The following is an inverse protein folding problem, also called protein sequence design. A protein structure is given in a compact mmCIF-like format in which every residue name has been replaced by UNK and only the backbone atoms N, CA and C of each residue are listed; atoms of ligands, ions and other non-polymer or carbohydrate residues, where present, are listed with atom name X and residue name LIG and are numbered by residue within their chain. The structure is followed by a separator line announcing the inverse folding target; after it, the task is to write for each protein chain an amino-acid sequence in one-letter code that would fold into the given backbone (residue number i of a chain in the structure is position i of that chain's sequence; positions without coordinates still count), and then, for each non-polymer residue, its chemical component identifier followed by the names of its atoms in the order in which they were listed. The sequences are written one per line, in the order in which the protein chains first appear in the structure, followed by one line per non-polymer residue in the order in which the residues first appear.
data_IF_485788259998
#
_entry.id   IF_485788259998
#
_cell.length_a   1.000
_cell.length_b   1.000
_cell.length_c   1.000
_cell.angle_alpha   90.00
_cell.angle_beta   90.00
_cell.angle_gamma   90.00
#
_symmetry.space_group_name_H-M   'P 1'
#
loop_
_entity.id
_entity.type
_entity.pdbx_description
1 polymer ?
#
# COMPACT_ATOMS: atom_id res chain seq x y z
N UNK A 1 -89.15 27.45 -36.26
CA UNK A 1 -88.96 27.97 -37.59
C UNK A 1 -87.64 28.44 -37.60
N UNK A 2 -86.60 27.92 -38.77
CA UNK A 2 -85.52 28.85 -39.14
C UNK A 2 -84.48 29.19 -39.23
N UNK A 3 -83.08 28.57 -39.19
CA UNK A 3 -81.91 28.47 -39.89
C UNK A 3 -81.24 29.54 -38.64
N UNK A 4 -79.61 29.75 -38.80
CA UNK A 4 -78.66 29.45 -39.93
C UNK A 4 -77.37 29.05 -39.04
N UNK A 5 -76.39 28.51 -39.75
CA UNK A 5 -75.06 28.18 -40.66
C UNK A 5 -74.21 27.30 -40.01
N UNK A 6 -73.28 26.07 -41.04
CA UNK A 6 -72.60 26.45 -41.89
C UNK A 6 -71.05 26.41 -41.62
N UNK A 7 -70.42 25.46 -42.83
CA UNK A 7 -69.05 26.05 -42.28
C UNK A 7 -68.18 25.11 -41.35
N UNK A 8 -67.49 23.99 -41.58
CA UNK A 8 -66.49 23.06 -42.56
C UNK A 8 -65.21 23.39 -42.16
N UNK A 9 -64.24 22.55 -41.08
CA UNK A 9 -62.80 22.87 -41.10
C UNK A 9 -62.17 21.55 -40.44
N UNK A 10 -61.75 20.98 -41.76
CA UNK A 10 -60.49 19.81 -41.51
C UNK A 10 -59.85 19.28 -40.31
N UNK A 11 -59.77 18.07 -40.23
CA UNK A 11 -58.44 17.19 -40.18
C UNK A 11 -57.30 17.71 -39.31
N UNK A 12 -57.33 16.52 -38.31
CA UNK A 12 -55.72 15.90 -37.96
C UNK A 12 -55.60 15.00 -36.39
N UNK A 13 -55.73 13.86 -37.08
CA UNK A 13 -54.54 12.71 -36.38
C UNK A 13 -53.68 13.55 -34.90
N UNK A 14 -54.02 12.56 -34.16
CA UNK A 14 -53.49 12.09 -32.24
C UNK A 14 -53.71 10.87 -31.53
N UNK A 15 -52.97 9.73 -31.61
CA UNK A 15 -53.01 9.00 -30.91
C UNK A 15 -52.05 9.13 -29.27
N UNK A 16 -53.06 9.42 -28.50
CA UNK A 16 -52.24 9.35 -27.24
C UNK A 16 -51.90 8.11 -26.82
N UNK A 17 -50.62 7.28 -26.78
CA UNK A 17 -50.37 6.62 -26.32
C UNK A 17 -49.81 7.25 -24.93
N UNK A 18 -50.10 7.33 -24.08
CA UNK A 18 -50.11 7.17 -22.53
C UNK A 18 -48.77 5.94 -22.14
N UNK A 19 -47.68 6.89 -22.53
CA UNK A 19 -46.06 6.41 -21.85
C UNK A 19 -46.14 6.07 -20.09
N UNK A 20 -46.41 5.00 -20.11
CA UNK A 20 -45.79 4.77 -18.33
C UNK A 20 -44.71 4.91 -18.13
N UNK A 21 -44.15 5.81 -17.08
CA UNK A 21 -42.71 6.58 -16.92
C UNK A 21 -42.36 4.52 -16.27
N UNK A 22 -40.97 4.24 -17.50
CA UNK A 22 -40.43 3.06 -17.12
C UNK A 22 -39.41 3.93 -16.40
N UNK A 23 -39.46 2.94 -15.11
CA UNK A 23 -38.60 3.27 -14.14
C UNK A 23 -36.90 2.17 -14.92
N UNK A 24 -36.09 2.85 -14.75
CA UNK A 24 -34.86 2.91 -15.32
C UNK A 24 -34.10 1.89 -13.94
N UNK A 25 -34.36 0.55 -14.14
CA UNK A 25 -32.91 -0.09 -13.45
C UNK A 25 -31.98 -0.01 -13.14
N UNK A 26 -31.37 0.72 -12.39
CA UNK A 26 -30.02 1.73 -11.87
C UNK A 26 -29.51 -0.07 -11.65
N UNK A 27 -28.30 -0.17 -12.15
CA UNK A 27 -27.28 -0.92 -12.52
C UNK A 27 -26.40 -0.64 -11.40
N UNK A 28 -26.45 -0.90 -9.99
CA UNK A 28 -25.70 -0.62 -8.53
C UNK A 28 -26.05 -0.87 -7.19
N UNK A 29 -26.13 -2.25 -7.27
CA UNK A 29 -26.22 -2.62 -5.79
C UNK A 29 -25.35 -2.57 -5.01
N UNK A 30 -24.81 -1.29 -3.98
CA UNK A 30 -23.59 -1.74 -3.19
C UNK A 30 -23.78 -3.03 -2.48
N UNK A 31 -22.78 -4.00 -2.71
CA UNK A 31 -22.17 -5.03 -1.96
C UNK A 31 -21.34 -4.57 -0.29
N UNK A 32 -21.60 -3.58 0.03
CA UNK A 32 -21.34 -3.87 1.39
C UNK A 32 -21.40 -4.83 2.50
N UNK A 33 -20.28 -5.88 2.45
CA UNK A 33 -19.95 -7.26 3.46
C UNK A 33 -20.55 -6.77 4.40
N UNK A 34 -21.35 -6.50 5.21
CA UNK A 34 -21.86 -6.93 6.67
C UNK A 34 -21.74 -5.41 7.59
N UNK A 35 -22.00 -4.47 6.78
CA UNK A 35 -22.38 -3.09 8.00
C UNK A 35 -23.82 -2.67 7.43
N UNK A 36 -24.83 -2.43 8.20
CA UNK A 36 -26.13 -2.22 8.30
C UNK A 36 -26.34 -1.09 7.72
N UNK A 37 -27.11 -0.66 7.14
CA UNK A 37 -27.21 1.06 5.94
C UNK A 37 -27.02 2.28 6.72
N UNK A 38 -27.18 2.14 8.21
CA UNK A 38 -27.28 2.96 8.80
C UNK A 38 -26.25 3.77 9.67
N UNK A 39 -25.04 2.71 10.05
CA UNK A 39 -23.69 2.69 10.30
C UNK A 39 -22.82 3.70 9.18
N UNK A 40 -22.76 3.12 8.22
CA UNK A 40 -22.00 3.14 7.05
C UNK A 40 -21.89 4.53 6.79
N UNK A 41 -23.05 5.69 6.83
CA UNK A 41 -23.27 7.31 6.60
C UNK A 41 -22.03 7.23 7.63
N UNK A 42 -21.85 7.25 8.64
CA UNK A 42 -21.08 8.43 9.66
C UNK A 42 -19.83 8.10 9.60
N UNK A 43 -19.73 6.66 8.78
CA UNK A 43 -18.17 6.50 8.55
C UNK A 43 -17.71 7.09 7.11
N UNK A 44 -19.09 7.70 6.17
CA UNK A 44 -18.57 8.30 5.03
C UNK A 44 -18.77 9.83 5.12
N UNK A 45 -18.50 10.67 6.56
CA UNK A 45 -18.17 12.07 6.59
C UNK A 45 -16.44 12.37 7.07
N UNK A 46 -15.81 11.37 6.96
CA UNK A 46 -14.52 11.19 7.32
C UNK A 46 -14.02 12.30 5.40
N UNK A 47 -12.48 12.77 5.87
CA UNK A 47 -11.76 13.03 5.32
C UNK A 47 -11.17 12.36 4.22
N UNK A 48 -11.23 12.66 2.41
CA UNK A 48 -10.97 11.64 1.40
C UNK A 48 -9.40 12.09 1.07
N UNK A 49 -8.54 11.14 1.36
CA UNK A 49 -7.49 11.19 1.28
C UNK A 49 -6.74 12.30 0.39
N UNK A 50 -7.40 11.32 -1.08
CA UNK A 50 -6.69 11.92 -2.02
C UNK A 50 -7.72 13.08 -2.67
N UNK A 51 -8.63 13.08 -2.51
CA UNK A 51 -9.84 14.24 -3.02
C UNK A 51 -9.65 15.79 -2.23
N UNK A 52 -9.44 15.48 -1.06
CA UNK A 52 -9.45 16.44 0.15
C UNK A 52 -8.52 16.59 0.81
N UNK A 53 -7.33 16.01 1.06
CA UNK A 53 -5.65 16.45 1.83
C UNK A 53 -4.72 16.29 0.95
N UNK A 54 -4.52 15.11 0.20
CA UNK A 54 -3.79 14.80 -1.30
C UNK A 54 -3.22 16.02 -1.75
N UNK A 55 -2.45 16.98 -1.83
CA UNK A 55 -2.00 18.20 -2.69
C UNK A 55 -2.40 19.56 -2.33
N UNK A 56 -3.31 19.25 -1.17
CA UNK A 56 -3.76 20.80 -0.69
C UNK A 56 -2.66 21.63 -0.12
N UNK A 57 -2.38 23.40 -0.12
CA UNK A 57 -1.33 23.69 0.30
C UNK A 57 -1.88 23.76 2.13
N UNK A 58 -0.59 24.00 2.71
CA UNK A 58 -0.59 24.17 4.01
C UNK A 58 -0.47 25.88 4.43
N UNK A 59 -0.97 26.04 4.81
CA UNK A 59 -0.73 27.54 5.55
C UNK A 59 -0.80 27.64 7.07
N UNK A 60 0.34 28.84 7.61
CA UNK A 60 0.27 29.65 8.80
C UNK A 60 -0.45 30.42 9.35
N UNK A 61 -0.59 30.80 10.25
CA UNK A 61 -1.72 31.93 11.06
C UNK A 61 -1.38 33.12 10.63
N UNK A 62 -0.43 33.72 9.85
CA UNK A 62 -0.41 34.56 8.75
C UNK A 62 -0.91 34.39 7.83
N UNK A 63 -1.99 33.42 7.10
CA UNK A 63 -2.40 32.60 6.02
C UNK A 63 -1.44 33.01 4.58
N UNK A 64 0.42 32.45 5.15
CA UNK A 64 0.80 32.38 3.76
C UNK A 64 1.14 30.59 3.77
N UNK A 65 1.30 30.58 2.58
CA UNK A 65 1.87 29.42 2.23
C UNK A 65 2.84 28.50 2.88
N UNK A 66 2.78 27.67 3.46
CA UNK A 66 4.68 27.18 4.02
C UNK A 66 5.03 26.04 3.05
N UNK A 67 4.07 25.15 2.77
CA UNK A 67 4.37 23.98 1.54
C UNK A 67 2.96 23.28 1.18
N UNK A 68 2.81 21.99 0.66
CA UNK A 68 1.97 21.44 0.14
C UNK A 68 1.83 19.97 0.78
N UNK A 69 0.75 19.47 0.97
CA UNK A 69 1.07 18.10 1.57
C UNK A 69 0.56 16.85 0.03
N UNK A 70 1.62 15.61 0.63
CA UNK A 70 2.23 14.68 -0.32
C UNK A 70 1.71 13.52 0.10
N UNK A 71 1.91 13.19 1.57
CA UNK A 71 1.60 11.81 1.65
C UNK A 71 0.46 11.78 3.07
N UNK A 72 0.14 10.81 3.87
CA UNK A 72 -0.91 10.57 5.46
C UNK A 72 -0.20 9.72 5.18
N UNK A 73 0.35 9.24 6.86
CA UNK A 73 0.65 8.04 7.48
C UNK A 73 -0.51 6.91 8.29
N UNK A 74 -0.48 6.54 7.92
CA UNK A 74 -1.62 5.59 9.04
C UNK A 74 -0.39 4.65 9.76
N UNK A 75 -0.93 4.82 11.22
CA UNK A 75 -0.38 3.95 11.84
C UNK A 75 -1.17 2.16 11.86
N UNK A 76 -0.08 1.48 12.37
CA UNK A 76 -1.15 0.11 12.51
C UNK A 76 -2.21 -0.02 13.22
N UNK A 77 -2.18 0.45 14.12
CA UNK A 77 -3.61 0.53 14.82
C UNK A 77 -4.79 1.48 13.99
N UNK A 78 -4.67 1.97 12.57
CA UNK A 78 -5.49 2.65 11.62
C UNK A 78 -5.46 4.26 12.14
N UNK A 79 -4.99 5.08 12.62
CA UNK A 79 -5.01 6.06 12.77
C UNK A 79 -4.23 6.82 12.24
N UNK A 80 -4.32 8.08 11.63
CA UNK A 80 -3.88 8.71 10.78
C UNK A 80 -3.16 9.96 12.03
N UNK A 81 -1.78 9.28 11.47
CA UNK A 81 -0.35 10.16 12.67
C UNK A 81 0.38 11.44 12.63
N UNK A 82 0.97 11.42 10.49
CA UNK A 82 0.95 12.53 10.27
C UNK A 82 0.77 12.55 8.69
N UNK A 83 1.01 14.39 8.90
CA UNK A 83 0.95 14.49 7.29
C UNK A 83 2.36 14.69 6.48
N UNK A 84 2.99 14.38 5.33
CA UNK A 84 4.25 14.74 5.08
C UNK A 84 3.55 15.51 3.94
N UNK A 85 4.71 17.03 4.85
CA UNK A 85 4.56 18.23 3.82
C UNK A 85 5.61 18.49 3.05
N UNK A 86 5.53 18.50 2.14
CA UNK A 86 6.86 19.13 1.06
C UNK A 86 7.08 20.69 1.03
N UNK A 87 8.41 20.84 1.69
CA UNK A 87 8.56 22.15 1.71
C UNK A 87 9.37 23.13 1.02
N UNK A 88 9.03 23.21 -0.20
CA UNK A 88 10.10 23.78 -1.24
C UNK A 88 9.57 23.25 -2.54
N UNK A 89 9.88 24.82 -3.40
CA UNK A 89 9.64 24.44 -4.94
C UNK A 89 8.75 25.64 -5.54
N UNK A 90 8.77 26.79 -5.31
CA UNK A 90 8.05 27.47 -6.32
C UNK A 90 9.75 28.14 -7.29
N UNK A 91 9.76 27.62 -8.42
CA UNK A 91 10.50 28.01 -9.40
C UNK A 91 12.41 27.51 -8.97
N UNK A 92 13.11 26.50 -8.77
CA UNK A 92 14.06 26.15 -9.21
C UNK A 92 15.29 25.20 -8.74
N UNK A 93 15.04 25.58 -7.06
CA UNK A 93 16.51 24.72 -6.55
C UNK A 93 15.22 24.14 -5.19
N UNK A 94 15.30 22.95 -4.77
CA UNK A 94 15.38 22.44 -3.62
C UNK A 94 14.22 22.57 -2.61
N UNK A 95 13.66 21.30 -2.81
CA UNK A 95 12.58 21.11 -1.58
C UNK A 95 12.63 19.31 -1.08
N UNK A 96 12.34 19.64 0.33
CA UNK A 96 12.74 18.27 0.86
C UNK A 96 10.98 17.80 1.91
N UNK A 97 10.99 16.80 2.26
CA UNK A 97 9.41 16.33 2.83
C UNK A 97 9.57 16.02 4.02
N UNK A 98 8.30 16.98 5.11
CA UNK A 98 8.96 16.80 6.59
C UNK A 98 7.49 15.97 7.12
N UNK A 99 7.64 15.42 8.41
CA UNK A 99 6.66 15.19 8.83
C UNK A 99 5.68 15.98 9.74
N UNK A 100 4.56 16.62 9.98
CA UNK A 100 3.82 16.88 10.79
C UNK A 100 3.01 16.13 11.54
N UNK A 101 2.82 16.21 12.99
CA UNK A 101 1.88 15.19 13.50
C UNK A 101 0.33 16.15 13.21
N UNK A 102 -0.70 15.38 12.83
CA UNK A 102 -1.70 16.00 12.83
C UNK A 102 -2.89 16.39 13.65
N UNK A 103 -1.98 16.40 15.31
CA UNK A 103 -2.46 17.48 16.41
C UNK A 103 -1.88 18.58 15.90
N UNK A 104 -0.56 18.87 15.76
CA UNK A 104 -0.37 20.21 15.14
C UNK A 104 -1.40 20.88 14.37
N UNK A 105 -1.85 20.48 13.29
CA UNK A 105 -2.72 20.75 12.49
C UNK A 105 -4.04 21.04 12.84
N UNK A 106 -4.43 22.42 12.14
CA UNK A 106 -6.13 22.65 12.35
C UNK A 106 -6.86 23.42 11.02
N UNK A 107 -7.93 22.70 10.91
CA UNK A 107 -8.68 23.19 9.70
C UNK A 107 -9.24 24.73 10.18
N UNK A 108 -8.89 26.09 9.34
CA UNK A 108 -9.79 27.46 9.67
C UNK A 108 -10.08 27.48 8.36
N UNK A 109 -11.38 27.42 8.60
CA UNK A 109 -11.81 28.29 7.09
C UNK A 109 -11.49 27.20 5.58
N UNK A 110 -11.68 26.18 5.94
CA UNK A 110 -11.19 25.34 4.80
C UNK A 110 -10.09 25.27 4.14
N UNK A 111 -8.97 26.04 5.00
CA UNK A 111 -7.79 25.80 4.96
C UNK A 111 -6.75 24.89 5.89
N UNK A 112 -5.60 24.12 5.77
CA UNK A 112 -5.40 23.30 6.53
C UNK A 112 -4.00 24.36 6.96
N UNK A 113 -4.28 24.66 8.43
CA UNK A 113 -3.12 25.48 9.14
C UNK A 113 -2.35 24.88 10.32
N UNK A 114 -0.94 25.22 10.20
CA UNK A 114 -0.40 24.99 11.33
C UNK A 114 0.16 26.39 11.99
N UNK A 115 -0.15 26.63 13.46
CA UNK A 115 -0.56 27.50 13.94
C UNK A 115 1.09 27.37 14.83
N UNK A 116 1.47 28.70 14.28
CA UNK A 116 3.26 28.94 14.81
C UNK A 116 4.40 28.99 13.78
N UNK A 117 3.49 28.35 12.69
CA UNK A 117 4.46 27.30 11.72
C UNK A 117 4.94 28.89 10.86
N UNK A 118 6.84 29.28 11.04
CA UNK A 118 6.94 30.13 9.76
C UNK A 118 7.73 29.08 8.69
N UNK A 119 8.07 29.79 7.36
CA UNK A 119 9.08 29.10 6.89
C UNK A 119 9.98 28.56 6.95
N UNK A 120 10.55 29.73 7.50
CA UNK A 120 12.08 29.25 8.14
C UNK A 120 11.88 28.10 9.44
N UNK A 121 10.86 27.91 10.13
CA UNK A 121 11.19 26.98 11.26
C UNK A 121 10.47 25.78 10.18
N UNK A 122 9.56 26.43 9.18
CA UNK A 122 9.30 24.24 8.91
C UNK A 122 10.42 23.88 8.09
N UNK A 123 11.36 24.58 6.95
CA UNK A 123 12.15 24.47 6.65
C UNK A 123 13.60 23.67 7.41
N UNK A 124 13.29 23.93 8.48
CA UNK A 124 14.63 23.94 9.51
C UNK A 124 14.31 22.78 10.37
N UNK A 125 12.80 22.22 9.61
CA UNK A 125 12.62 20.46 10.57
C UNK A 125 13.38 19.37 9.34
N UNK A 126 13.45 18.54 10.17
CA UNK A 126 14.24 17.42 9.93
C UNK A 126 13.70 16.82 8.73
N UNK A 127 14.30 16.20 7.75
CA UNK A 127 13.63 15.40 6.15
C UNK A 127 13.00 14.73 6.77
N UNK A 128 12.10 14.22 6.43
CA UNK A 128 11.16 12.86 5.83
C UNK A 128 11.49 11.92 5.38
N UNK A 129 12.49 10.89 4.97
CA UNK A 129 12.85 10.18 4.48
C UNK A 129 11.93 8.74 4.35
N UNK A 130 11.17 8.72 3.14
CA UNK A 130 10.46 7.34 2.97
C UNK A 130 11.67 6.06 2.69
N UNK A 131 10.99 5.19 3.97
CA UNK A 131 11.52 4.10 3.75
C UNK A 131 11.91 3.59 2.36
N UNK A 132 12.86 3.42 1.48
CA UNK A 132 13.11 3.55 0.36
C UNK A 132 12.65 1.41 -0.14
N UNK A 133 12.52 1.36 -0.81
CA UNK A 133 12.94 -0.43 -1.08
C UNK A 133 14.12 -0.39 -1.05
N UNK A 134 14.70 -0.06 -1.26
CA UNK A 134 16.61 -0.21 -0.78
C UNK A 134 16.71 -0.53 1.03
N UNK A 135 16.35 0.02 1.55
CA UNK A 135 16.06 0.40 3.09
C UNK A 135 15.57 -1.45 3.63
N UNK A 136 14.52 -1.46 2.79
CA UNK A 136 13.29 -2.89 3.33
C UNK A 136 14.36 -3.84 2.95
N UNK A 137 14.82 -3.89 1.33
CA UNK A 137 15.70 -4.61 0.29
C UNK A 137 17.18 -5.41 1.30
N UNK A 138 17.70 -3.88 2.23
CA UNK A 138 18.74 -4.40 2.34
C UNK A 138 18.67 -5.04 3.97
N UNK A 139 17.62 -4.69 4.23
CA UNK A 139 17.31 -5.48 5.76
C UNK A 139 16.58 -6.96 5.68
N UNK A 140 16.08 -7.09 4.46
CA UNK A 140 15.71 -8.80 4.11
C UNK A 140 16.87 -9.43 3.70
N UNK A 141 17.96 -8.83 3.12
CA UNK A 141 18.95 -9.00 2.61
C UNK A 141 19.59 -9.76 3.33
N UNK A 142 19.75 -8.74 4.47
CA UNK A 142 20.71 -9.33 5.43
C UNK A 142 19.68 -10.27 6.49
N UNK A 143 18.68 -10.47 6.58
CA UNK A 143 17.99 -11.42 6.95
C UNK A 143 18.43 -13.07 6.74
N UNK A 144 18.05 -12.86 5.43
CA UNK A 144 18.42 -14.13 4.34
C UNK A 144 19.98 -14.70 4.13
N UNK A 145 20.79 -13.52 4.22
CA UNK A 145 22.40 -14.22 4.35
C UNK A 145 22.54 -14.86 6.25
N UNK A 146 21.90 -14.42 7.18
CA UNK A 146 22.31 -14.64 8.56
C UNK A 146 21.43 -16.48 8.30
N UNK A 147 19.87 -16.70 7.79
CA UNK A 147 19.24 -18.09 7.21
C UNK A 147 20.65 -18.99 6.79
N UNK A 148 20.60 -18.47 5.57
CA UNK A 148 21.76 -19.41 5.10
C UNK A 148 23.17 -19.18 5.69
N UNK A 149 23.62 -18.71 6.65
CA UNK A 149 24.70 -19.00 7.56
C UNK A 149 24.06 -20.08 8.63
N UNK A 150 23.22 -20.01 9.48
CA UNK A 150 22.52 -20.99 9.81
C UNK A 150 22.04 -22.40 9.07
N UNK A 151 22.08 -22.64 8.00
CA UNK A 151 21.81 -23.65 7.13
C UNK A 151 22.89 -24.31 6.47
N UNK A 152 23.99 -23.51 6.21
CA UNK A 152 25.32 -24.01 6.18
C UNK A 152 26.03 -24.42 7.47
N UNK A 153 25.93 -24.16 8.35
CA UNK A 153 26.17 -24.50 9.88
C UNK A 153 25.99 -25.71 9.99
N UNK A 154 24.23 -25.91 9.41
CA UNK A 154 23.48 -27.57 9.85
C UNK A 154 23.80 -28.43 8.88
N UNK A 155 24.01 -28.03 7.92
CA UNK A 155 24.54 -28.58 6.43
C UNK A 155 26.26 -29.59 7.10
N UNK A 156 26.81 -28.45 8.11
CA UNK A 156 27.95 -28.86 8.23
C UNK A 156 27.97 -30.43 9.36
N UNK A 157 27.38 -29.77 10.44
CA UNK A 157 26.79 -30.65 11.25
C UNK A 157 26.34 -31.82 10.98
N UNK A 158 25.14 -32.05 10.20
CA UNK A 158 24.73 -33.37 9.23
C UNK A 158 25.94 -33.82 8.72
N UNK A 159 26.61 -33.43 8.02
CA UNK A 159 27.64 -34.29 7.26
C UNK A 159 28.65 -34.93 8.37
N UNK A 160 28.90 -34.29 9.43
CA UNK A 160 29.87 -34.72 10.81
C UNK A 160 29.05 -36.13 11.49
N UNK A 161 27.64 -35.50 11.36
CA UNK A 161 27.05 -37.09 12.06
C UNK A 161 26.62 -37.87 10.72
N UNK A 162 26.77 -37.86 9.64
CA UNK A 162 26.42 -38.93 8.91
C UNK A 162 27.74 -39.67 8.72
N UNK A 163 28.85 -38.79 9.39
CA UNK A 163 30.18 -39.63 8.88
C UNK A 163 30.25 -40.62 9.85
N UNK A 164 29.60 -40.32 11.01
CA UNK A 164 29.79 -41.34 12.35
C UNK A 164 28.58 -42.37 12.19
N UNK A 165 27.79 -42.76 11.13
CA UNK A 165 26.69 -43.51 11.19
C UNK A 165 26.83 -44.83 9.64
N UNK A 166 26.54 -45.59 10.18
CA UNK A 166 26.35 -46.91 8.84
C UNK A 166 24.97 -47.26 8.62
N UNK A 167 25.16 -47.76 7.55
CA UNK A 167 23.55 -48.46 7.17
C UNK A 167 22.45 -47.30 6.90
N UNK A 168 21.40 -48.05 7.49
CA UNK A 168 20.08 -47.03 6.83
C UNK A 168 20.38 -45.68 7.53
N UNK A 169 20.30 -45.18 8.80
CA UNK A 169 20.70 -44.47 8.98
C UNK A 169 21.65 -43.72 8.54
N UNK A 170 22.51 -43.85 8.28
CA UNK A 170 23.66 -42.80 7.08
C UNK A 170 22.83 -42.46 6.01
N UNK A 171 22.00 -43.50 5.11
CA UNK A 171 21.14 -43.24 4.05
C UNK A 171 20.54 -42.22 3.83
N UNK A 172 19.42 -42.33 5.27
CA UNK A 172 18.82 -40.91 5.63
C UNK A 172 19.10 -39.42 5.95
N UNK A 173 20.59 -39.72 7.04
CA UNK A 173 20.88 -38.66 7.04
C UNK A 173 21.61 -37.78 5.32
N UNK A 174 22.34 -38.88 5.17
CA UNK A 174 22.83 -38.34 3.97
C UNK A 174 21.69 -37.21 2.61
N UNK A 175 20.86 -38.31 2.62
CA UNK A 175 19.32 -37.83 2.25
C UNK A 175 18.59 -36.52 2.41
N UNK A 176 18.68 -35.92 4.01
CA UNK A 176 18.60 -35.13 4.70
C UNK A 176 19.49 -33.54 4.37
N UNK A 177 20.40 -34.42 4.11
CA UNK A 177 21.89 -33.35 3.97
C UNK A 177 21.90 -32.79 1.95
N UNK A 178 21.49 -33.97 1.35
CA UNK A 178 21.18 -33.60 -0.71
C UNK A 178 20.08 -32.65 -0.03
N UNK A 179 19.16 -33.02 0.34
CA UNK A 179 17.65 -32.02 0.39
C UNK A 179 18.24 -30.39 0.91
N UNK A 180 18.76 -30.18 1.66
CA UNK A 180 18.82 -29.42 2.40
C UNK A 180 20.17 -28.03 1.81
N UNK A 181 21.46 -28.69 0.69
CA UNK A 181 22.16 -28.07 0.40
C UNK A 181 21.55 -28.09 -0.87
N UNK A 182 20.46 -28.38 -2.21
CA UNK A 182 19.51 -27.81 -2.74
C UNK A 182 18.78 -26.58 -2.47
N UNK A 183 18.20 -26.77 -1.55
CA UNK A 183 17.75 -25.50 -1.08
C UNK A 183 18.64 -24.53 -0.53
N UNK A 184 20.11 -24.92 0.26
CA UNK A 184 20.99 -23.83 0.40
C UNK A 184 21.14 -22.90 -1.18
N UNK A 185 21.59 -24.22 -2.03
CA UNK A 185 21.76 -23.71 -4.00
C UNK A 185 20.81 -22.63 -4.07
N UNK A 186 19.96 -23.13 -3.73
CA UNK A 186 18.62 -22.38 -4.71
C UNK A 186 18.84 -21.04 -4.29
N UNK A 187 18.46 -20.82 -2.89
CA UNK A 187 18.32 -19.25 -2.16
C UNK A 187 19.63 -18.87 -2.42
N UNK A 188 20.86 -19.30 -2.43
CA UNK A 188 22.34 -18.51 -2.95
C UNK A 188 21.89 -17.83 -4.28
N UNK A 189 21.57 -18.99 -5.13
CA UNK A 189 21.11 -18.28 -6.64
C UNK A 189 20.27 -17.04 -6.81
N UNK A 190 19.27 -17.33 -6.36
CA UNK A 190 18.34 -16.67 -6.25
C UNK A 190 19.09 -15.24 -5.56
N UNK A 191 19.02 -15.22 -4.21
CA UNK A 191 20.06 -13.89 -3.84
C UNK A 191 21.16 -13.46 -4.36
N UNK A 192 21.83 -14.39 -5.63
CA UNK A 192 22.73 -13.72 -6.12
C UNK A 192 21.89 -13.10 -7.47
N UNK A 193 20.83 -13.52 -7.79
CA UNK A 193 20.04 -12.79 -8.90
C UNK A 193 19.43 -11.29 -8.44
N UNK A 194 19.62 -11.47 -7.04
CA UNK A 194 18.46 -10.43 -6.43
C UNK A 194 19.54 -9.10 -6.06
N UNK A 195 20.48 -9.52 -5.70
CA UNK A 195 21.57 -8.21 -6.12
C UNK A 195 21.71 -7.58 -7.13
N UNK A 196 21.97 -8.28 -8.33
CA UNK A 196 22.02 -7.68 -9.68
C UNK A 196 20.98 -7.36 -10.55
N UNK A 197 19.50 -7.99 -10.23
CA UNK A 197 18.39 -7.41 -10.90
C UNK A 197 17.75 -5.39 -10.34
N UNK A 198 18.88 -5.51 -9.44
CA UNK A 198 18.19 -3.87 -8.99
C UNK A 198 17.27 -3.73 -8.54
N UNK A 199 16.33 -2.59 -8.42
CA UNK A 199 14.69 -1.95 -7.63
C UNK A 199 13.88 -1.91 -8.63
N UNK A 200 14.03 -2.41 -9.91
CA UNK A 200 12.85 -2.20 -10.95
C UNK A 200 11.93 -3.82 -11.11
N UNK A 201 12.26 -4.91 -10.19
CA UNK A 201 11.45 -6.29 -10.03
C UNK A 201 11.98 -6.50 -8.60
N UNK A 202 12.28 -5.81 -7.32
CA UNK A 202 12.73 -5.89 -6.44
C UNK A 202 11.21 -7.07 -5.73
N UNK A 203 9.80 -6.27 -5.97
CA UNK A 203 8.87 -6.72 -4.90
C UNK A 203 8.47 -8.18 -5.49
N UNK A 204 8.70 -8.32 -6.58
CA UNK A 204 8.31 -9.61 -7.31
C UNK A 204 9.52 -10.78 -6.72
N UNK A 205 10.28 -10.61 -6.88
CA UNK A 205 11.74 -11.21 -6.53
C UNK A 205 11.70 -11.64 -4.58
N UNK A 206 11.11 -10.52 -3.81
CA UNK A 206 10.85 -10.68 -2.59
C UNK A 206 10.24 -12.04 -2.14
N UNK A 207 9.20 -11.89 -2.66
CA UNK A 207 7.91 -13.09 -2.58
C UNK A 207 8.43 -14.16 -2.96
N UNK A 208 9.28 -13.78 -4.09
CA UNK A 208 9.52 -15.46 -4.48
C UNK A 208 11.02 -16.19 -3.88
N UNK A 209 11.68 -15.44 -3.31
CA UNK A 209 12.71 -15.70 -2.11
C UNK A 209 12.29 -16.06 -1.04
N UNK A 210 11.15 -15.17 -0.61
CA UNK A 210 10.70 -15.18 1.00
C UNK A 210 9.95 -17.21 0.76
N UNK A 211 9.17 -16.97 -0.13
CA UNK A 211 8.56 -19.03 -0.51
C UNK A 211 9.71 -19.62 0.01
N UNK A 212 11.11 -19.68 -0.98
CA UNK A 212 12.14 -20.35 -0.68
C UNK A 212 12.71 -20.22 0.86
N UNK A 213 12.35 -19.37 1.34
CA UNK A 213 13.92 -19.17 2.64
C UNK A 213 12.54 -19.78 3.70
N UNK A 214 11.16 -19.54 3.57
CA UNK A 214 9.99 -20.27 4.29
C UNK A 214 10.35 -21.95 4.37
N UNK A 215 10.52 -22.14 3.10
CA UNK A 215 10.71 -23.43 2.61
C UNK A 215 11.94 -24.27 3.53
N UNK A 216 13.17 -23.50 3.13
CA UNK A 216 14.45 -23.63 4.14
C UNK A 216 14.10 -23.55 5.60
N UNK A 217 13.65 -23.20 5.97
CA UNK A 217 13.74 -23.08 7.41
C UNK A 217 12.54 -24.01 8.31
N UNK A 218 11.59 -24.68 7.10
CA UNK A 218 10.84 -25.87 7.65
C UNK A 218 11.49 -27.06 7.51
N UNK A 219 12.48 -27.26 6.38
CA UNK A 219 13.55 -27.89 5.78
C UNK A 219 14.62 -28.20 7.68
N UNK A 220 14.96 -27.01 7.73
CA UNK A 220 16.04 -26.96 9.24
C UNK A 220 15.20 -27.29 10.38
N UNK A 221 13.38 -26.88 10.57
CA UNK A 221 13.29 -27.53 11.60
C UNK A 221 12.72 -28.78 11.93
N UNK A 222 12.77 -29.53 10.56
CA UNK A 222 12.51 -30.97 10.08
C UNK A 222 13.71 -31.67 10.44
N UNK A 223 15.07 -31.38 10.46
CA UNK A 223 16.19 -31.96 10.84
C UNK A 223 16.11 -32.02 12.32
N UNK A 224 15.78 -31.10 12.84
CA UNK A 224 15.92 -30.79 14.42
C UNK A 224 15.01 -32.15 15.31
N UNK A 225 13.98 -32.18 14.69
CA UNK A 225 13.25 -33.52 15.19
C UNK A 225 13.25 -34.70 14.72
#
# INVERSE_FOLDING_TARGET
MTKIASTLGLLLIGNLILSTPGFAQVAGSTTVLGVTVIEARQLALGWSVKKSIFGREVYNDAGVSVGKIEDVIISPEKNVTYFIVNVGGFIGIGGHNIAIPISQIVEQSGKIVIPGATKESIRNLPQFDYASDTAKRDAFVKSAENDLTIAREKANELQKKSALLSGEAKTKMDQKYALLQVEIQVVEKKMGEMKRAGTTRWQEFENDLNVDISHLKLTLANIDR
#
